data_IF_517722625022
#
_entry.id   IF_517722625022
#
_cell.length_a   1.000
_cell.length_b   1.000
_cell.length_c   1.000
_cell.angle_alpha   90.00
_cell.angle_beta   90.00
_cell.angle_gamma   90.00
#
_symmetry.space_group_name_H-M   'P 1'
#
loop_
_entity.id
_entity.type
_entity.pdbx_description
1 polymer ?
#
# COMPACT_ATOMS: atom_id res chain seq x y z
N UNK A 1 2.66 -6.40 14.74
CA UNK A 1 1.38 -6.34 14.55
C UNK A 1 0.49 -7.21 14.66
N UNK A 2 -0.27 -6.92 15.76
CA UNK A 2 -1.69 -8.16 15.82
C UNK A 2 -2.34 -8.11 15.08
N UNK A 3 -3.16 -9.18 14.52
CA UNK A 3 -4.01 -9.83 13.46
C UNK A 3 -5.13 -9.45 14.43
N UNK A 4 -6.40 -8.76 14.26
CA UNK A 4 -7.59 -9.25 14.33
C UNK A 4 -8.40 -9.98 14.12
N UNK A 5 -9.30 -11.08 14.78
CA UNK A 5 -9.59 -11.96 14.06
C UNK A 5 -11.48 -12.10 14.97
N UNK A 6 -11.95 -11.66 14.02
CA UNK A 6 -13.81 -11.26 13.92
C UNK A 6 -14.13 -12.17 13.08
N UNK A 7 -15.61 -12.57 13.52
CA UNK A 7 -16.22 -13.33 12.57
C UNK A 7 -16.01 -13.95 11.36
N UNK A 8 -14.42 -14.67 12.01
CA UNK A 8 -13.44 -15.36 10.98
C UNK A 8 -12.95 -15.56 9.64
N UNK A 9 -12.67 -13.87 9.57
CA UNK A 9 -11.72 -12.80 9.34
C UNK A 9 -10.84 -12.05 9.91
N UNK A 10 -9.90 -12.08 9.44
CA UNK A 10 -8.68 -11.44 9.25
C UNK A 10 -8.35 -9.62 9.16
N UNK A 11 -8.19 -8.91 10.24
CA UNK A 11 -8.13 -7.41 10.18
C UNK A 11 -6.82 -7.08 10.76
N UNK A 12 -6.04 -6.10 10.41
CA UNK A 12 -5.29 -5.44 10.83
C UNK A 12 -6.07 -4.09 11.37
N UNK A 13 -5.34 -3.83 12.95
CA UNK A 13 -5.78 -2.56 13.34
C UNK A 13 -4.97 -1.63 12.97
N UNK A 14 -5.64 -0.94 12.19
CA UNK A 14 -4.81 0.62 11.40
C UNK A 14 -4.65 1.63 12.31
N UNK A 15 -5.96 1.50 13.67
CA UNK A 15 -6.33 2.81 14.50
C UNK A 15 -4.48 2.48 15.77
N UNK A 16 -4.27 1.24 15.85
CA UNK A 16 -3.38 0.70 16.63
C UNK A 16 -2.14 1.17 16.06
N UNK A 17 -2.04 0.95 14.42
CA UNK A 17 -0.49 0.87 13.57
C UNK A 17 -0.19 2.83 14.03
N UNK A 18 -1.11 3.47 13.81
CA UNK A 18 -1.70 5.22 13.81
C UNK A 18 -1.08 5.44 15.43
N UNK A 19 -1.35 4.84 16.46
CA UNK A 19 -1.38 5.14 17.80
C UNK A 19 0.38 4.97 17.83
N UNK A 20 0.63 3.91 17.42
CA UNK A 20 2.04 3.48 17.81
C UNK A 20 3.13 4.74 17.43
N UNK A 21 2.66 5.20 16.27
CA UNK A 21 3.19 5.78 15.01
C UNK A 21 3.31 7.36 16.09
N UNK A 22 1.87 7.64 16.25
CA UNK A 22 1.88 9.01 17.34
C UNK A 22 3.25 8.77 18.39
N UNK A 23 2.70 7.89 19.36
CA UNK A 23 3.62 7.62 20.29
C UNK A 23 4.97 7.84 20.43
N UNK A 24 5.62 7.10 19.24
CA UNK A 24 6.67 6.97 18.22
C UNK A 24 7.12 8.61 18.36
N UNK A 25 6.86 9.62 17.33
CA UNK A 25 6.52 10.67 17.30
C UNK A 25 6.55 11.55 18.32
N UNK A 26 6.17 11.43 19.66
CA UNK A 26 6.01 11.96 21.11
C UNK A 26 7.45 11.98 21.67
N UNK A 27 8.15 10.60 21.25
CA UNK A 27 9.19 9.81 22.07
C UNK A 27 10.47 10.83 21.39
N UNK A 28 10.61 10.99 19.89
CA UNK A 28 11.23 11.99 19.16
C UNK A 28 11.24 13.46 19.53
N UNK A 29 9.62 14.00 19.56
CA UNK A 29 9.67 15.43 19.98
C UNK A 29 10.81 15.45 21.87
N UNK A 30 9.84 14.58 22.82
CA UNK A 30 11.03 14.47 23.64
C UNK A 30 11.98 14.71 23.93
N UNK A 31 13.20 14.03 23.09
CA UNK A 31 14.50 14.01 22.84
C UNK A 31 14.88 15.35 21.96
N UNK A 32 14.09 16.04 21.88
CA UNK A 32 14.85 17.54 21.04
C UNK A 32 15.21 17.19 20.11
N UNK A 33 15.60 15.91 19.39
CA UNK A 33 15.87 16.00 17.97
C UNK A 33 15.47 16.55 16.96
N UNK A 34 16.32 16.98 15.73
CA UNK A 34 15.62 18.07 14.69
C UNK A 34 15.20 16.93 13.77
N UNK A 35 14.26 16.96 13.41
CA UNK A 35 13.40 15.82 12.10
C UNK A 35 13.45 16.94 11.10
N UNK A 36 13.96 16.52 10.13
CA UNK A 36 13.96 17.23 8.35
C UNK A 36 12.67 16.33 7.85
N UNK A 37 11.86 15.34 7.98
CA UNK A 37 11.50 14.51 7.23
C UNK A 37 10.66 13.03 7.84
N UNK A 38 9.77 12.45 7.77
CA UNK A 38 9.05 11.21 8.30
C UNK A 38 8.81 10.71 6.19
N UNK A 39 9.21 9.59 6.45
CA UNK A 39 8.63 8.29 5.32
C UNK A 39 8.06 7.41 5.88
N UNK A 40 7.38 6.47 5.48
CA UNK A 40 6.31 5.44 5.95
C UNK A 40 6.73 4.07 5.05
N UNK A 41 7.11 3.20 5.40
CA UNK A 41 6.70 1.62 4.50
C UNK A 41 5.88 0.87 5.24
N UNK A 42 5.69 -0.02 4.43
CA UNK A 42 4.61 -1.19 5.43
C UNK A 42 4.78 -2.56 4.19
N UNK A 43 4.28 -3.23 4.70
CA UNK A 43 3.75 -4.51 3.98
C UNK A 43 3.32 -4.36 2.32
N UNK A 44 2.99 -5.29 1.54
CA UNK A 44 2.36 -4.98 0.50
C UNK A 44 0.86 -5.16 0.41
N UNK A 45 0.12 -4.82 -0.67
CA UNK A 45 -1.04 -5.70 -0.96
C UNK A 45 -2.48 -5.24 -0.34
N UNK A 46 -1.77 -4.73 0.82
CA UNK A 46 -3.60 -4.59 1.54
C UNK A 46 -3.76 -2.78 1.95
N UNK A 47 -4.86 -2.65 1.81
CA UNK A 47 -5.23 -1.48 1.88
C UNK A 47 -6.65 -1.27 2.58
N UNK A 48 -6.97 0.49 2.40
CA UNK A 48 -8.20 1.19 3.31
C UNK A 48 -9.22 0.93 1.97
N UNK A 49 -10.50 1.01 2.71
CA UNK A 49 -11.43 1.40 1.83
C UNK A 49 -12.00 3.42 2.61
N UNK A 50 -12.05 4.37 1.93
CA UNK A 50 -12.70 5.53 2.54
C UNK A 50 -13.90 5.97 1.64
N UNK A 51 -14.87 6.69 2.33
CA UNK A 51 -16.15 7.22 2.17
C UNK A 51 -15.80 8.27 1.81
N UNK A 52 -16.91 9.05 1.30
CA UNK A 52 -16.82 10.39 0.63
C UNK A 52 -16.06 11.39 1.76
N UNK A 53 -16.73 11.24 3.24
CA UNK A 53 -16.53 12.29 3.97
C UNK A 53 -14.40 11.69 4.49
N UNK A 54 -14.16 10.91 3.75
CA UNK A 54 -12.49 10.69 4.29
C UNK A 54 -12.07 9.79 5.14
N UNK A 55 -13.54 9.19 5.79
CA UNK A 55 -13.50 8.41 7.47
C UNK A 55 -13.32 6.79 6.47
N UNK A 56 -12.69 5.99 7.45
CA UNK A 56 -12.53 4.62 6.56
C UNK A 56 -14.17 3.78 7.23
N UNK A 57 -14.14 2.99 6.04
CA UNK A 57 -15.50 2.29 6.11
C UNK A 57 -15.57 1.05 6.94
N UNK A 58 -13.97 0.90 7.44
CA UNK A 58 -13.59 -0.63 7.98
C UNK A 58 -12.24 -0.59 8.28
N UNK A 59 -12.24 -1.88 8.90
CA UNK A 59 -10.64 -2.51 9.43
C UNK A 59 -10.19 -2.75 7.90
N UNK A 60 -9.06 -2.36 7.23
CA UNK A 60 -8.64 -3.69 6.12
C UNK A 60 -8.52 -4.58 6.70
N UNK A 61 -8.85 -5.62 5.44
CA UNK A 61 -8.32 -7.00 5.64
C UNK A 61 -7.05 -7.23 5.36
N UNK A 62 -6.50 -8.52 6.10
CA UNK A 62 -4.77 -8.81 6.13
C UNK A 62 -4.64 -9.59 5.13
N UNK A 63 -3.98 -9.87 4.51
CA UNK A 63 -3.76 -10.67 3.07
C UNK A 63 -3.68 -12.15 3.53
N UNK A 64 -3.60 -12.41 4.92
CA UNK A 64 -3.55 -13.61 5.28
C UNK A 64 -4.72 -14.56 5.22
N UNK A 65 -5.36 -13.12 5.19
CA UNK A 65 -7.00 -13.73 5.39
C UNK A 65 -7.78 -14.61 4.28
N UNK A 66 -8.64 -15.71 4.41
CA UNK A 66 -9.00 -16.21 3.76
C UNK A 66 -9.67 -16.29 1.98
N UNK A 67 -10.30 -14.96 2.39
CA UNK A 67 -11.32 -14.48 1.49
C UNK A 67 -11.09 -14.67 0.21
N UNK A 68 -10.05 -14.56 -0.64
CA UNK A 68 -9.28 -14.68 -1.42
C UNK A 68 -8.97 -16.33 -2.13
N UNK A 69 -9.52 -17.13 -1.28
CA UNK A 69 -8.92 -18.61 -1.56
C UNK A 69 -9.89 -18.83 -3.37
N UNK A 70 -9.30 -19.17 -4.10
CA UNK A 70 -9.68 -19.37 -5.41
C UNK A 70 -10.02 -17.90 -6.03
N UNK A 71 -9.75 -16.86 -5.68
CA UNK A 71 -9.61 -15.72 -6.42
C UNK A 71 -9.18 -15.41 -7.81
N UNK A 72 -7.93 -15.99 -7.61
CA UNK A 72 -7.44 -16.02 -8.91
C UNK A 72 -7.96 -16.89 -10.43
N UNK A 73 -8.41 -17.81 -10.09
CA UNK A 73 -8.66 -18.41 -10.62
C UNK A 73 -10.70 -18.23 -11.42
N UNK A 74 -11.12 -17.64 -10.77
CA UNK A 74 -11.87 -16.57 -10.70
C UNK A 74 -11.95 -15.62 -11.77
N UNK A 75 -10.93 -14.74 -11.07
CA UNK A 75 -10.63 -13.95 -12.06
C UNK A 75 -10.38 -14.04 -13.66
N UNK A 76 -8.92 -15.08 -13.64
CA UNK A 76 -8.11 -15.45 -14.80
C UNK A 76 -9.31 -16.11 -15.77
N UNK A 77 -10.69 -16.61 -15.80
CA UNK A 77 -11.60 -16.93 -16.34
C UNK A 77 -12.67 -15.76 -16.94
N UNK A 78 -11.69 -14.49 -16.88
CA UNK A 78 -12.28 -13.36 -17.49
C UNK A 78 -11.47 -12.79 -18.29
N UNK A 79 -9.92 -12.31 -17.70
CA UNK A 79 -8.76 -11.98 -18.12
C UNK A 79 -7.62 -12.86 -18.06
N UNK A 80 -7.00 -13.14 -19.02
CA UNK A 80 -5.92 -14.44 -19.16
C UNK A 80 -4.76 -13.39 -17.62
N UNK A 81 -4.34 -14.94 -17.44
CA UNK A 81 -3.18 -14.84 -16.25
C UNK A 81 -1.75 -14.13 -16.88
N UNK A 82 -1.55 -14.60 -18.58
CA UNK A 82 -0.44 -14.09 -19.14
C UNK A 82 -0.86 -12.53 -19.76
N UNK A 83 -1.66 -12.45 -19.62
CA UNK A 83 -2.43 -10.52 -20.18
C UNK A 83 -2.40 -9.97 -18.82
N UNK A 84 -2.48 -10.12 -17.46
CA UNK A 84 -2.26 -9.65 -16.34
C UNK A 84 -0.63 -9.06 -15.98
N UNK A 85 -0.12 -10.50 -16.40
CA UNK A 85 1.36 -10.64 -15.92
C UNK A 85 1.73 -9.91 -17.14
N UNK A 86 2.19 -9.78 -18.10
CA UNK A 86 2.51 -9.16 -19.44
C UNK A 86 2.13 -7.65 -18.98
N UNK A 87 0.95 -6.95 -18.36
CA UNK A 87 0.84 -5.79 -17.97
C UNK A 87 1.45 -5.44 -16.72
N UNK A 88 1.35 -6.07 -15.71
CA UNK A 88 1.91 -5.68 -14.19
C UNK A 88 3.11 -6.39 -14.01
N UNK A 89 4.23 -7.03 -14.62
CA UNK A 89 5.11 -8.07 -14.17
C UNK A 89 5.37 -8.81 -12.82
N UNK A 90 3.96 -8.69 -12.29
CA UNK A 90 3.80 -8.81 -10.72
C UNK A 90 3.33 -10.29 -10.63
N UNK A 91 3.71 -11.42 -10.10
CA UNK A 91 3.82 -13.02 -9.40
C UNK A 91 2.22 -12.87 -8.83
N UNK A 92 1.50 -13.87 -9.20
CA UNK A 92 0.25 -13.85 -9.35
C UNK A 92 0.24 -14.33 -7.40
N UNK A 93 -0.25 -13.86 -6.90
CA UNK A 93 -0.59 -14.71 -5.47
C UNK A 93 -1.75 -14.07 -5.15
N UNK A 94 -2.41 -15.30 -4.49
CA UNK A 94 -4.24 -15.15 -4.34
C UNK A 94 -4.29 -14.26 -3.36
N UNK A 95 -3.80 -13.40 -2.55
CA UNK A 95 -3.50 -12.23 -1.75
C UNK A 95 -3.45 -10.88 -2.68
N UNK A 96 -3.12 -10.64 -3.88
CA UNK A 96 -2.56 -9.90 -4.60
C UNK A 96 -4.05 -8.81 -4.38
N UNK A 97 -3.95 -7.22 -3.95
CA UNK A 97 -4.91 -6.38 -4.40
C UNK A 97 -6.14 -6.54 -5.28
N UNK A 98 -5.68 -6.66 -6.58
CA UNK A 98 -6.81 -7.00 -7.34
C UNK A 98 -7.22 -8.21 -7.23
N UNK A 99 -6.90 -9.33 -7.10
CA UNK A 99 -7.47 -10.13 -6.66
C UNK A 99 -8.54 -10.22 -4.84
N UNK A 100 -8.05 -9.21 -3.60
CA UNK A 100 -8.83 -8.58 -3.20
C UNK A 100 -9.83 -7.77 -3.41
N UNK A 101 -9.59 -6.99 -3.89
CA UNK A 101 -10.92 -6.09 -4.79
C UNK A 101 -12.13 -7.25 -5.64
N UNK A 102 -11.54 -7.88 -6.79
CA UNK A 102 -12.46 -8.49 -7.15
C UNK A 102 -13.39 -9.54 -6.37
N UNK A 103 -12.58 -9.98 -5.27
CA UNK A 103 -13.50 -10.97 -4.42
C UNK A 103 -14.44 -9.97 -3.71
N UNK A 104 -14.32 -8.77 -3.45
CA UNK A 104 -15.15 -7.61 -2.87
C UNK A 104 -16.44 -7.48 -3.79
N UNK A 105 -16.06 -7.10 -4.35
CA UNK A 105 -17.04 -6.38 -5.39
C UNK A 105 -17.93 -7.84 -5.63
N UNK A 106 -17.39 -8.97 -6.08
CA UNK A 106 -17.96 -10.54 -6.50
C UNK A 106 -19.23 -10.49 -5.39
N UNK A 107 -18.42 -10.54 -4.28
CA UNK A 107 -19.54 -10.36 -3.47
C UNK A 107 -19.95 -9.21 -2.44
N UNK A 108 -20.40 -8.70 -3.80
CA UNK A 108 -21.49 -7.19 -3.46
C UNK A 108 -20.86 -6.47 -1.99
N UNK A 109 -19.61 -6.36 -1.37
CA UNK A 109 -18.96 -6.24 -0.56
C UNK A 109 -19.56 -4.36 -0.15
N UNK A 110 -20.52 -4.13 0.50
CA UNK A 110 -21.19 -2.96 1.20
C UNK A 110 -19.75 -2.09 1.35
N UNK A 111 -18.81 -2.18 1.88
CA UNK A 111 -18.14 -1.46 2.27
C UNK A 111 -17.05 -0.88 1.12
N UNK A 112 -16.98 -1.75 -0.23
CA UNK A 112 -16.51 -1.53 -1.21
C UNK A 112 -17.22 -0.74 -2.29
N UNK A 113 -18.75 -0.75 -2.09
CA UNK A 113 -19.50 -0.43 -2.68
C UNK A 113 -19.74 1.05 -2.61
N UNK A 114 -19.66 1.34 -1.45
CA UNK A 114 -19.52 3.04 -0.61
C UNK A 114 -17.85 3.43 -0.59
N UNK A 115 -17.27 3.00 -1.24
CA UNK A 115 -16.05 3.23 -1.10
C UNK A 115 -15.58 4.76 -2.12
N UNK A 116 -15.14 6.05 -1.61
CA UNK A 116 -14.88 7.00 -2.82
C UNK A 116 -13.33 6.66 -3.04
N UNK A 117 -12.75 6.21 -2.01
CA UNK A 117 -11.24 5.90 -1.92
C UNK A 117 -10.23 4.42 -2.23
N UNK A 118 -9.33 4.51 -2.20
CA UNK A 118 -8.73 3.12 -2.00
C UNK A 118 -7.15 3.49 -1.68
N UNK A 119 -6.75 3.53 -0.70
CA UNK A 119 -5.40 3.35 0.14
C UNK A 119 -4.54 2.74 0.46
N UNK A 120 -3.36 2.49 -0.20
CA UNK A 120 -2.59 1.78 0.32
C UNK A 120 -2.30 1.76 1.73
N UNK A 121 -1.71 0.68 2.67
CA UNK A 121 -1.47 0.60 3.90
C UNK A 121 -0.51 1.96 4.09
N UNK A 122 0.41 2.11 3.78
CA UNK A 122 1.78 3.23 3.62
C UNK A 122 1.12 4.33 3.50
N UNK A 123 0.26 4.21 2.39
CA UNK A 123 -0.44 5.61 1.70
C UNK A 123 -1.85 6.43 2.97
N UNK A 124 -2.61 5.08 3.57
CA UNK A 124 -3.16 5.35 4.26
C UNK A 124 -2.96 5.85 5.66
N UNK A 125 -1.68 5.44 6.25
CA UNK A 125 -1.14 6.37 7.46
C UNK A 125 -0.35 7.73 7.18
N UNK A 126 0.19 7.47 6.05
CA UNK A 126 0.31 9.23 5.67
C UNK A 126 -0.33 10.26 5.25
N UNK A 127 -2.19 9.98 5.11
CA UNK A 127 -3.16 10.24 5.02
C UNK A 127 -3.50 10.65 6.02
N UNK A 128 -3.54 9.77 6.77
CA UNK A 128 -3.79 10.21 8.56
C UNK A 128 -3.11 11.26 9.55
N UNK A 129 -1.91 11.14 8.51
CA UNK A 129 -0.95 12.57 9.52
C UNK A 129 -1.07 13.63 8.64
N UNK A 130 -1.51 13.65 7.42
CA UNK A 130 -1.07 14.98 6.49
C UNK A 130 -2.20 15.13 6.14
N UNK A 131 -3.36 14.98 6.01
CA UNK A 131 -4.73 14.94 5.07
C UNK A 131 -4.57 14.41 3.35
N UNK A 132 -3.57 14.05 3.31
CA UNK A 132 -3.12 14.00 1.75
C UNK A 132 -3.60 12.98 0.92
N UNK A 133 -3.99 12.50 0.11
CA UNK A 133 -4.36 11.09 -0.27
C UNK A 133 -3.72 10.91 -1.38
N UNK A 134 -2.69 9.66 -1.51
CA UNK A 134 -1.81 9.87 -2.82
C UNK A 134 -1.82 7.91 -2.68
N UNK A 135 -1.08 7.44 -3.71
CA UNK A 135 -1.27 6.80 -4.35
C UNK A 135 0.44 6.38 -4.59
N UNK A 136 1.43 5.72 -3.68
CA UNK A 136 3.13 5.61 -3.76
C UNK A 136 3.30 4.65 -4.79
N UNK A 137 3.79 4.57 -5.94
CA UNK A 137 4.41 3.88 -6.91
C UNK A 137 4.42 2.15 -6.88
N UNK A 138 5.29 2.31 -5.42
CA UNK A 138 6.37 0.82 -5.13
C UNK A 138 5.26 0.11 -4.43
N UNK A 139 4.52 0.72 -3.75
CA UNK A 139 3.11 0.21 -2.66
C UNK A 139 1.88 0.11 -4.00
N UNK A 140 2.15 0.25 -4.61
CA UNK A 140 1.19 0.20 -5.61
C UNK A 140 1.10 -0.75 -6.45
N UNK A 141 2.72 -1.08 -6.86
CA UNK A 141 3.48 -2.34 -7.92
C UNK A 141 2.81 -3.62 -7.09
N UNK A 142 2.88 -3.38 -5.94
CA UNK A 142 2.44 -4.98 -5.26
C UNK A 142 0.92 -5.53 -5.44
N UNK A 143 0.18 -4.59 -5.75
CA UNK A 143 -1.25 -4.61 -6.02
C UNK A 143 -1.60 -5.76 -7.33
N UNK A 144 -0.99 -5.57 -8.48
CA UNK A 144 -1.19 -6.35 -9.96
C UNK A 144 -1.95 -5.16 -10.68
N UNK A 145 -2.62 -3.77 -10.18
CA UNK A 145 -2.69 -2.92 -10.71
C UNK A 145 -2.45 -1.55 -10.98
N UNK A 146 -0.81 -2.06 -11.30
CA UNK A 146 0.22 -0.87 -12.18
C UNK A 146 0.82 -1.54 -13.06
N UNK A 147 0.68 -0.76 -14.43
CA UNK A 147 1.62 -1.07 -15.68
C UNK A 147 2.82 -0.84 -15.52
N UNK A 148 3.80 -2.09 -15.66
CA UNK A 148 5.06 -2.00 -15.42
C UNK A 148 5.82 -0.99 -16.57
N UNK A 149 5.36 -1.12 -17.77
CA UNK A 149 5.75 -0.45 -18.70
C UNK A 149 5.50 1.11 -18.59
N UNK A 150 4.15 1.47 -18.26
CA UNK A 150 3.69 3.10 -18.10
C UNK A 150 3.96 3.72 -16.54
N UNK A 151 4.21 2.79 -15.90
CA UNK A 151 4.28 3.22 -14.29
C UNK A 151 3.40 4.15 -13.61
N UNK A 152 2.02 3.64 -14.33
CA UNK A 152 1.08 3.93 -14.15
C UNK A 152 -0.03 2.95 -13.41
N UNK A 153 -1.39 3.41 -13.17
CA UNK A 153 -2.52 2.40 -12.35
C UNK A 153 -3.03 2.23 -14.26
N UNK A 154 -3.25 0.57 -14.10
CA UNK A 154 -3.46 0.11 -15.44
C UNK A 154 -5.05 -0.04 -15.46
N UNK A 155 -5.92 1.06 -16.28
CA UNK A 155 -7.39 1.12 -16.55
C UNK A 155 -8.50 0.22 -16.38
N UNK A 156 -8.00 -0.59 -17.69
CA UNK A 156 -8.10 -2.01 -17.86
C UNK A 156 -8.18 -3.12 -16.51
N UNK A 157 -7.34 -3.13 -15.70
CA UNK A 157 -7.61 -3.65 -14.39
C UNK A 157 -8.56 -3.20 -13.33
N UNK A 158 -8.33 -2.19 -13.04
CA UNK A 158 -9.20 -1.08 -12.63
C UNK A 158 -10.87 -1.57 -12.88
N UNK A 159 -10.95 -1.19 -14.22
CA UNK A 159 -12.12 -1.23 -14.78
C UNK A 159 -12.72 -2.76 -14.00
N UNK A 160 -11.53 -3.97 -14.58
CA UNK A 160 -12.48 -5.35 -13.84
C UNK A 160 -12.73 -5.42 -12.87
N UNK A 161 -12.13 -4.23 -11.64
CA UNK A 161 -12.33 -4.62 -10.30
C UNK A 161 -13.35 -3.65 -9.58
N UNK A 162 -14.41 -3.20 -10.87
CA UNK A 162 -14.91 -1.83 -10.80
C UNK A 162 -14.83 -0.38 -10.02
N UNK A 163 -13.06 -0.31 -10.44
CA UNK A 163 -13.16 0.97 -9.63
C UNK A 163 -12.12 1.58 -10.89
N UNK A 164 -12.09 2.82 -11.00
CA UNK A 164 -11.29 3.92 -11.94
C UNK A 164 -10.00 4.30 -11.09
N UNK A 165 -9.29 5.58 -11.92
CA UNK A 165 -7.74 6.13 -11.12
C UNK A 165 -8.22 6.94 -10.58
N UNK A 166 -9.32 7.61 -10.58
CA UNK A 166 -10.12 8.62 -9.25
C UNK A 166 -9.93 8.17 -8.14
N UNK A 167 -10.60 6.59 -8.27
CA UNK A 167 -10.70 5.77 -6.75
C UNK A 167 -9.46 5.75 -6.36
N UNK A 168 -8.38 6.65 -6.30
CA UNK A 168 -7.04 6.35 -6.10
C UNK A 168 -6.58 7.80 -5.39
N UNK A 169 -5.44 7.93 -4.63
CA UNK A 169 -4.91 9.02 -5.00
C UNK A 169 -3.84 9.90 -5.43
N UNK A 170 -3.23 10.94 -5.84
CA UNK A 170 -2.32 11.62 -6.35
C UNK A 170 -1.35 10.52 -6.91
N UNK A 171 -0.77 10.31 -7.68
CA UNK A 171 0.14 8.85 -7.90
C UNK A 171 1.43 9.60 -7.56
N UNK A 172 2.49 9.23 -6.86
CA UNK A 172 3.70 9.68 -6.35
C UNK A 172 4.85 8.59 -6.77
N UNK A 173 5.88 9.11 -6.66
CA UNK A 173 7.01 8.62 -6.52
C UNK A 173 8.23 8.55 -5.53
N UNK A 174 8.57 7.97 -5.05
CA UNK A 174 10.04 7.89 -3.75
C UNK A 174 10.85 9.64 -3.61
N UNK A 175 10.54 10.01 -2.86
CA UNK A 175 11.80 11.39 -3.30
C UNK A 175 10.71 12.46 -2.99
N UNK A 176 9.54 12.14 -3.58
CA UNK A 176 8.34 13.67 -3.49
C UNK A 176 7.94 13.49 -2.39
N UNK A 177 7.04 15.37 -1.84
CA UNK A 177 6.76 15.63 -0.91
C UNK A 177 5.35 15.04 -0.54
N UNK A 178 4.57 14.19 0.10
CA UNK A 178 3.11 13.76 0.44
C UNK A 178 2.31 15.43 0.69
N UNK A 179 2.46 15.91 2.06
CA UNK A 179 2.35 16.79 2.80
C UNK A 179 3.07 17.29 4.01
N UNK A 180 2.44 17.35 5.24
CA UNK A 180 2.96 17.95 6.08
C UNK A 180 2.32 17.62 7.27
N UNK A 181 2.82 17.30 8.27
CA UNK A 181 2.14 16.93 9.79
C UNK A 181 0.71 18.25 9.41
N UNK A 182 -0.37 17.49 9.97
CA UNK A 182 -1.87 18.21 10.18
C UNK A 182 -1.45 18.72 11.62
N UNK A 183 -2.35 20.11 11.86
CA UNK A 183 -2.22 21.29 13.39
C UNK A 183 -2.75 20.11 14.01
N UNK A 184 -3.40 19.08 14.11
CA UNK A 184 -3.65 18.40 15.10
C UNK A 184 -2.59 17.34 15.41
N UNK A 185 -2.12 16.59 14.80
CA UNK A 185 -0.91 16.18 14.91
C UNK A 185 0.42 16.71 15.47
N UNK A 186 0.72 17.50 15.03
CA UNK A 186 1.47 18.82 15.58
C UNK A 186 1.25 19.16 17.04
N UNK A 187 -0.12 19.22 17.44
CA UNK A 187 -0.01 19.81 18.79
C UNK A 187 -0.32 18.58 19.40
N UNK A 188 -0.79 16.74 19.20
CA UNK A 188 -0.48 15.81 19.97
C UNK A 188 0.74 15.15 19.83
N UNK A 189 1.53 15.49 19.02
CA UNK A 189 3.17 14.89 19.12
C UNK A 189 4.08 16.29 19.53
N UNK A 190 3.72 17.24 19.76
CA UNK A 190 4.59 18.58 19.97
C UNK A 190 5.72 18.68 18.58
N UNK A 191 5.59 17.93 17.99
CA UNK A 191 6.27 18.02 16.53
C UNK A 191 5.99 19.58 15.78
N UNK A 192 6.34 20.58 15.14
CA UNK A 192 6.09 21.64 14.20
C UNK A 192 5.76 20.57 12.64
N UNK A 193 5.33 21.92 11.25
CA UNK A 193 5.12 21.25 10.49
C UNK A 193 5.97 20.58 9.36
N UNK A 194 6.23 19.34 9.82
CA UNK A 194 7.76 17.97 9.60
C UNK A 194 6.89 17.60 8.09
N UNK A 195 8.04 17.97 6.97
CA UNK A 195 7.18 16.99 5.92
C UNK A 195 7.29 15.48 5.83
N UNK A 196 6.01 14.88 5.21
CA UNK A 196 6.06 13.61 5.07
C UNK A 196 6.15 12.93 3.38
N UNK A 197 7.40 12.74 3.35
CA UNK A 197 8.16 12.38 1.54
C UNK A 197 7.58 11.14 1.57
N UNK A 198 7.21 10.95 0.69
CA UNK A 198 6.94 9.19 -0.47
C UNK A 198 8.17 8.78 -0.09
N UNK A 199 8.32 7.71 0.28
CA UNK A 199 9.69 6.36 0.45
C UNK A 199 9.42 5.33 -0.39
N UNK A 200 10.09 4.57 -0.66
CA UNK A 200 9.90 3.36 -1.32
C UNK A 200 8.52 2.47 0.00
N UNK A 201 7.19 2.90 -0.75
CA UNK A 201 5.99 2.70 0.52
C UNK A 201 6.05 1.11 1.09
N UNK A 202 6.58 -0.04 -0.37
CA UNK A 202 6.82 -1.10 0.18
C UNK A 202 8.47 -1.79 0.64
N UNK A 203 8.22 -2.38 1.90
CA UNK A 203 9.19 -2.72 2.88
C UNK A 203 10.39 -3.60 2.14
N UNK A 204 10.11 -4.55 1.07
CA UNK A 204 10.91 -4.89 0.01
C UNK A 204 11.46 -3.98 -0.65
N UNK A 205 10.67 -3.36 -1.20
CA UNK A 205 11.67 -2.46 -2.41
C UNK A 205 12.64 -1.35 -1.30
N UNK A 206 11.97 -0.67 0.09
CA UNK A 206 12.78 0.15 0.72
C UNK A 206 13.97 -0.85 0.91
N UNK A 207 13.72 -2.39 1.39
CA UNK A 207 14.95 -3.37 1.43
C UNK A 207 16.36 -3.12 0.29
N UNK A 208 15.55 -3.19 -1.01
CA UNK A 208 16.17 -3.48 -2.42
C UNK A 208 16.83 -1.75 -2.04
N UNK A 209 16.24 -0.63 -2.43
CA UNK A 209 16.75 0.24 -2.45
C UNK A 209 17.94 0.84 -1.43
N UNK A 210 18.27 -0.12 -0.33
CA UNK A 210 19.01 -0.45 0.92
C UNK A 210 20.45 -1.07 0.49
N UNK A 211 20.62 -1.73 -0.57
CA UNK A 211 21.23 -3.08 -1.03
C UNK A 211 22.72 -2.10 -1.51
N UNK A 212 23.82 -2.26 -0.80
CA UNK A 212 24.92 -1.04 -1.40
C UNK A 212 25.78 -1.73 -2.16
N UNK A 213 24.92 -1.73 -3.27
CA UNK A 213 25.37 -2.72 -5.06
C UNK A 213 26.59 -0.96 -5.55
N UNK A 214 27.89 -1.88 -5.97
CA UNK A 214 28.54 -0.53 -6.14
C UNK A 214 28.26 -0.51 -8.53
N UNK A 215 27.58 -1.94 -8.42
CA UNK A 215 26.81 -1.78 -10.02
C UNK A 215 25.73 -2.54 -10.04
N UNK A 216 25.45 -2.74 -11.65
CA UNK A 216 24.06 -3.34 -11.74
C UNK A 216 24.48 -4.82 -11.95
N UNK A 217 25.52 -5.25 -11.63
CA UNK A 217 25.36 -6.79 -11.90
C UNK A 217 25.30 -7.30 -10.15
N UNK A 218 24.17 -7.57 -10.03
CA UNK A 218 23.89 -7.62 -8.55
C UNK A 218 22.90 -8.98 -7.80
N UNK A 219 22.99 -9.81 -7.04
CA UNK A 219 21.81 -10.23 -7.05
C UNK A 219 21.12 -9.73 -5.62
N UNK A 220 20.21 -9.31 -5.03
CA UNK A 220 19.41 -9.22 -3.47
C UNK A 220 19.50 -10.38 -2.67
N UNK A 221 19.19 -10.74 -1.22
CA UNK A 221 18.68 -11.39 -0.86
C UNK A 221 18.23 -10.28 0.35
N UNK A 222 16.57 -10.19 -0.13
CA UNK A 222 15.73 -9.84 1.17
C UNK A 222 15.09 -10.95 1.84
N UNK A 223 15.81 -11.04 3.20
CA UNK A 223 15.48 -12.50 4.46
C UNK A 223 14.79 -11.32 5.32
N UNK A 224 13.45 -11.95 5.60
CA UNK A 224 12.32 -11.17 6.66
C UNK A 224 11.77 -12.13 6.70
N UNK A 225 10.07 -11.73 7.21
CA UNK A 225 8.84 -12.39 6.80
C UNK A 225 8.88 -13.78 5.68
N UNK A 226 9.45 -12.91 4.36
CA UNK A 226 9.20 -13.64 3.29
C UNK A 226 10.71 -13.79 3.07
N UNK A 227 11.77 -14.64 1.82
CA UNK A 227 12.80 -14.89 1.63
C UNK A 227 13.10 -14.21 -0.03
N UNK A 228 12.84 -13.55 -0.45
CA UNK A 228 12.86 -12.58 -1.77
C UNK A 228 14.36 -12.77 -2.53
N UNK A 229 14.66 -13.48 -3.17
CA UNK A 229 16.52 -13.31 -4.27
C UNK A 229 15.57 -12.86 -5.58
N UNK A 230 16.62 -11.71 -6.02
CA UNK A 230 16.35 -11.14 -7.40
C UNK A 230 17.46 -10.11 -7.86
N UNK A 231 17.10 -10.24 -9.13
CA UNK A 231 18.24 -9.13 -9.64
C UNK A 231 17.27 -7.59 -10.77
N UNK A 232 18.35 -7.03 -10.48
CA UNK A 232 17.52 -5.63 -11.32
C UNK A 232 17.80 -6.29 -13.09
N UNK A 233 16.14 -5.82 -13.37
CA UNK A 233 16.07 -5.52 -15.00
C UNK A 233 15.20 -4.62 -15.58
N UNK A 234 15.42 -4.36 -16.99
CA UNK A 234 14.62 -3.31 -17.66
C UNK A 234 13.32 -3.66 -17.80
N UNK A 235 13.35 -4.60 -17.78
CA UNK A 235 11.47 -5.30 -17.85
C UNK A 235 11.29 -6.40 -17.34
N UNK A 236 9.88 -6.61 -16.87
CA UNK A 236 9.29 -8.00 -16.62
C UNK A 236 9.55 -9.25 -17.18
N UNK A 237 10.41 -10.02 -16.42
CA UNK A 237 10.53 -11.62 -17.03
C UNK A 237 9.65 -12.09 -16.94
#
# INVERSE_FOLDING_TARGET
>A
NHLIEVGGHFYWDIYALYRHIIDGLKLVAHRGESIASIGIDTWGVDFVLLGKDGNLLRQPYAYRDPHTVGAPEAFFSRISRSEVYGKTGIQVMNFNSLFQLDTLRRNHDSALEAADKVLFMPDALSYMLTGKMVTEYTIASTAQLVNAHTQRLEPELLKAVGLQEENFGRFVFPGEKIGTLTEEVQKITGLGAIPVIAVAGHDTGSAVAAVPALDRNFAYLSSGTWSLMGVETDAPV
#
